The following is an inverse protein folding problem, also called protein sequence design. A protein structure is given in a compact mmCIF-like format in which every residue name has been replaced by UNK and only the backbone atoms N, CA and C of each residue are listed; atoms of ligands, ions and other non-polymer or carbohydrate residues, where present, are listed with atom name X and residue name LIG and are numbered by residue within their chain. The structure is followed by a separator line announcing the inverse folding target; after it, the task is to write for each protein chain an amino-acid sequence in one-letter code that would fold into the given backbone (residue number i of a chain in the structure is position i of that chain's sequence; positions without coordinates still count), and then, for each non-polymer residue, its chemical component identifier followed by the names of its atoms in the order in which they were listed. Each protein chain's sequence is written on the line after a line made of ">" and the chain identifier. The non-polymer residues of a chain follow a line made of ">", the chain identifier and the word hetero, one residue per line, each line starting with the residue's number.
data_IF_339582050278
#
_entry.id   IF_339582050278
#
_cell.length_a   1.000
_cell.length_b   1.000
_cell.length_c   1.000
_cell.angle_alpha   90.00
_cell.angle_beta   90.00
_cell.angle_gamma   90.00
#
_symmetry.space_group_name_H-M   'P 1'
#
loop_
_entity.id
_entity.type
_entity.pdbx_description
1 polymer ?
#
# COMPACT_ATOMS: atom_id res chain seq x y z
N UNK A 1 9.49 -23.61 47.48
CA UNK A 1 7.97 -22.46 47.95
C UNK A 1 7.07 -22.10 46.75
N UNK A 2 5.37 -22.42 47.66
CA UNK A 2 5.10 -22.10 46.57
C UNK A 2 3.86 -20.69 46.79
N UNK A 3 4.19 -19.88 45.98
CA UNK A 3 2.73 -18.75 46.11
C UNK A 3 1.89 -18.74 45.03
N UNK A 4 0.83 -18.92 45.15
CA UNK A 4 -0.13 -18.98 44.23
C UNK A 4 -0.68 -17.61 44.59
N UNK A 5 -1.35 -16.55 43.32
CA UNK A 5 -2.08 -15.49 43.81
C UNK A 5 -3.23 -15.32 42.80
N UNK A 6 -4.53 -15.93 43.43
CA UNK A 6 -5.99 -15.47 42.52
C UNK A 6 -6.23 -14.46 42.79
N UNK A 7 -7.14 -14.09 42.44
CA UNK A 7 -8.62 -13.08 42.46
C UNK A 7 -8.56 -11.63 42.14
N UNK A 8 -9.76 -10.94 41.44
CA UNK A 8 -10.83 -11.45 41.10
C UNK A 8 -11.39 -10.09 40.06
N UNK A 9 -12.34 -10.41 39.75
CA UNK A 9 -13.44 -9.48 38.77
C UNK A 9 -14.09 -8.21 39.82
N UNK A 10 -13.89 -7.82 38.64
CA UNK A 10 -15.31 -6.29 38.94
C UNK A 10 -16.22 -5.71 37.74
N UNK A 11 -17.10 -5.40 37.90
CA UNK A 11 -17.66 -5.25 36.84
C UNK A 11 -18.84 -3.73 37.03
N UNK A 12 -18.76 -2.88 35.79
CA UNK A 12 -19.57 -1.95 35.21
C UNK A 12 -18.93 -1.34 34.41
N UNK A 13 -19.61 -0.15 33.60
CA UNK A 13 -21.13 -0.42 33.14
C UNK A 13 -21.33 0.31 31.70
N UNK A 14 -22.43 -0.07 31.29
CA UNK A 14 -22.44 0.36 29.78
C UNK A 14 -23.06 1.75 29.88
N UNK A 15 -22.93 2.62 29.06
CA UNK A 15 -23.26 4.20 28.64
C UNK A 15 -23.98 3.78 27.01
N UNK A 16 -25.01 3.65 27.01
CA UNK A 16 -25.65 4.24 25.62
C UNK A 16 -25.62 5.29 25.01
N UNK A 17 -25.19 5.59 24.01
CA UNK A 17 -25.17 6.57 23.19
C UNK A 17 -26.19 6.86 21.68
N UNK A 18 -27.39 7.55 21.82
CA UNK A 18 -28.23 7.60 20.42
C UNK A 18 -27.72 8.51 19.79
N UNK A 19 -27.25 8.22 18.31
CA UNK A 19 -27.06 9.12 17.46
C UNK A 19 -28.17 9.52 16.41
N UNK A 20 -28.64 11.41 16.79
CA UNK A 20 -29.31 11.82 15.84
C UNK A 20 -28.97 12.13 14.60
N UNK A 21 -28.78 11.58 13.20
CA UNK A 21 -28.76 11.78 12.13
C UNK A 21 -29.68 13.08 11.54
N UNK A 22 -29.35 14.40 10.84
CA UNK A 22 -29.53 15.22 10.54
C UNK A 22 -29.26 15.46 9.07
N UNK A 23 -30.03 15.10 8.11
CA UNK A 23 -29.60 15.25 6.59
C UNK A 23 -29.30 16.61 5.90
N UNK A 24 -28.01 16.46 5.50
CA UNK A 24 -27.45 17.58 5.03
C UNK A 24 -27.53 17.31 3.48
N UNK A 25 -28.65 18.24 2.66
CA UNK A 25 -29.17 18.00 0.94
C UNK A 25 -27.88 19.68 0.56
N UNK A 26 -26.86 18.43 -0.60
CA UNK A 26 -26.22 19.28 -1.57
C UNK A 26 -27.31 19.56 -2.68
N UNK A 27 -27.20 20.90 -3.52
CA UNK A 27 -27.92 20.94 -4.52
C UNK A 27 -26.56 20.29 -5.80
N UNK A 28 -26.78 20.17 -6.79
CA UNK A 28 -25.95 19.68 -7.78
C UNK A 28 -26.76 20.38 -8.73
N UNK A 29 -25.86 20.90 -9.67
CA UNK A 29 -26.48 22.14 -10.86
C UNK A 29 -25.43 21.30 -12.20
N UNK A 30 -26.68 20.53 -13.22
CA UNK A 30 -26.16 19.87 -14.25
C UNK A 30 -25.75 20.83 -15.37
N UNK A 31 -24.69 20.95 -16.12
CA UNK A 31 -24.65 21.64 -17.44
C UNK A 31 -24.11 20.33 -18.50
N UNK A 32 -25.36 19.77 -19.57
CA UNK A 32 -25.06 19.41 -20.41
C UNK A 32 -25.04 20.07 -21.73
N UNK A 33 -24.28 19.55 -22.63
CA UNK A 33 -24.18 19.95 -23.84
C UNK A 33 -24.38 18.89 -24.83
N UNK A 34 -24.91 18.62 -26.11
CA UNK A 34 -24.97 17.58 -26.70
C UNK A 34 -24.24 17.52 -27.58
N UNK A 35 -23.48 16.54 -28.16
CA UNK A 35 -22.53 16.31 -29.24
C UNK A 35 -23.23 15.95 -30.04
N UNK A 36 -23.26 15.94 -31.70
CA UNK A 36 -24.08 15.78 -32.35
C UNK A 36 -23.51 14.50 -33.14
N UNK A 37 -24.36 13.19 -33.09
CA UNK A 37 -23.88 11.77 -33.86
C UNK A 37 -24.57 11.70 -35.85
N UNK A 38 -23.58 11.22 -36.46
CA UNK A 38 -23.06 11.21 -37.75
C UNK A 38 -23.66 10.06 -37.80
N UNK A 39 -24.76 9.34 -38.64
CA UNK A 39 -25.31 7.88 -38.89
C UNK A 39 -24.96 8.44 -40.52
N UNK A 40 -23.80 7.33 -41.07
CA UNK A 40 -23.40 6.87 -42.34
C UNK A 40 -24.27 5.40 -42.29
N UNK A 41 -25.44 5.11 -43.23
CA UNK A 41 -25.76 3.78 -43.74
C UNK A 41 -24.50 3.69 -44.88
N UNK A 42 -24.47 2.17 -44.83
CA UNK A 42 -23.63 1.28 -45.90
C UNK A 42 -24.35 0.49 -46.12
N UNK A 43 -23.98 -0.12 -47.40
CA UNK A 43 -25.14 -1.17 -47.65
C UNK A 43 -24.83 -2.59 -47.67
N UNK A 44 -25.95 -3.75 -47.22
CA UNK A 44 -25.26 -4.95 -47.00
C UNK A 44 -25.06 -5.97 -48.10
N UNK A 45 -23.89 -6.30 -47.93
CA UNK A 45 -23.55 -7.11 -49.30
C UNK A 45 -23.67 -8.87 -48.09
N UNK A 46 -24.82 -9.14 -48.56
CA UNK A 46 -24.68 -10.85 -48.44
C UNK A 46 -24.10 -12.02 -49.47
N UNK A 47 -22.83 -12.32 -48.40
CA UNK A 47 -22.06 -13.28 -49.47
C UNK A 47 -22.06 -14.20 -48.52
N UNK A 48 -22.83 -15.97 -48.78
CA UNK A 48 -22.01 -16.80 -47.84
C UNK A 48 -21.02 -17.83 -47.76
N UNK A 49 -20.60 -17.68 -46.73
CA UNK A 49 -19.27 -18.76 -46.67
C UNK A 49 -19.81 -19.75 -45.62
N UNK A 50 -19.95 -21.03 -45.93
CA UNK A 50 -19.82 -22.03 -44.92
C UNK A 50 -19.19 -22.05 -43.60
N UNK A 51 -19.56 -21.52 -42.49
CA UNK A 51 -18.35 -22.12 -41.20
C UNK A 51 -18.82 -22.54 -40.85
N UNK A 52 -17.56 -23.93 -40.78
CA UNK A 52 -17.04 -24.83 -40.78
C UNK A 52 -16.83 -24.63 -39.26
N UNK A 53 -17.98 -24.82 -38.04
CA UNK A 53 -17.59 -24.40 -36.44
C UNK A 53 -16.96 -26.06 -36.32
N UNK A 54 -15.41 -25.69 -36.28
CA UNK A 54 -14.48 -25.70 -35.95
C UNK A 54 -15.52 -25.35 -34.19
N UNK A 55 -14.89 -26.28 -33.44
CA UNK A 55 -15.02 -26.40 -31.68
C UNK A 55 -13.78 -25.73 -31.32
N UNK A 56 -13.71 -25.05 -31.37
CA UNK A 56 -12.44 -24.14 -30.56
C UNK A 56 -13.27 -24.20 -29.04
N UNK A 57 -12.66 -25.62 -28.77
CA UNK A 57 -12.75 -25.75 -27.42
C UNK A 57 -12.40 -24.31 -26.64
N UNK A 58 -13.08 -23.87 -26.08
CA UNK A 58 -12.42 -23.14 -25.40
C UNK A 58 -11.83 -23.39 -24.04
N UNK A 59 -10.65 -22.74 -24.20
CA UNK A 59 -9.55 -23.25 -22.84
C UNK A 59 -10.25 -23.39 -22.08
N UNK A 60 -9.92 -24.90 -21.08
CA UNK A 60 -10.73 -25.12 -19.82
C UNK A 60 -10.52 -23.79 -18.92
N UNK A 61 -11.49 -23.20 -18.45
CA UNK A 61 -11.79 -21.85 -17.80
C UNK A 61 -10.30 -21.92 -16.82
N UNK A 62 -9.51 -20.73 -16.62
CA UNK A 62 -8.13 -21.28 -15.52
C UNK A 62 -9.02 -20.62 -14.35
N UNK A 63 -9.20 -21.91 -13.41
CA UNK A 63 -9.39 -21.07 -12.29
C UNK A 63 -9.28 -20.34 -11.68
N UNK A 64 -10.41 -19.37 -11.17
CA UNK A 64 -10.03 -18.34 -10.85
C UNK A 64 -9.15 -17.68 -9.74
N UNK A 65 -7.58 -17.52 -9.71
CA UNK A 65 -6.54 -17.64 -8.38
C UNK A 65 -6.89 -16.01 -7.96
N UNK A 66 -7.51 -15.90 -6.85
CA UNK A 66 -7.85 -14.89 -5.93
C UNK A 66 -6.47 -14.47 -5.00
N UNK A 67 -5.78 -13.37 -5.20
CA UNK A 67 -4.60 -12.85 -4.31
C UNK A 67 -4.76 -11.71 -3.44
N UNK A 68 -4.09 -11.97 -2.34
CA UNK A 68 -4.31 -11.08 -1.60
C UNK A 68 -2.91 -10.36 -1.45
N UNK A 69 -2.78 -8.88 -2.09
CA UNK A 69 -1.93 -7.78 -1.85
C UNK A 69 -1.38 -7.36 -0.57
N UNK A 70 -1.25 -8.13 0.75
CA UNK A 70 -0.88 -7.56 1.83
C UNK A 70 0.68 -7.03 2.18
N UNK A 71 0.39 -5.42 1.86
CA UNK A 71 1.42 -4.69 1.87
C UNK A 71 1.45 -3.93 3.13
N UNK A 72 2.84 -3.00 3.12
CA UNK A 72 2.86 -2.07 4.01
C UNK A 72 2.53 -0.77 3.14
N UNK A 73 2.06 0.49 3.40
CA UNK A 73 2.16 1.55 2.60
C UNK A 73 3.06 1.78 1.57
N UNK A 74 2.88 2.39 0.65
CA UNK A 74 3.83 2.92 -0.14
C UNK A 74 5.24 1.94 -1.14
N UNK A 75 4.72 1.13 -0.77
CA UNK A 75 5.19 -0.38 -1.34
C UNK A 75 4.78 -1.00 -3.09
N UNK A 76 4.17 0.27 -3.76
CA UNK A 76 3.74 -0.52 -5.09
C UNK A 76 2.73 -1.02 -5.66
N UNK A 77 1.53 -1.54 -4.29
CA UNK A 77 0.92 -2.11 -3.88
C UNK A 77 -0.50 -1.73 -5.52
N UNK A 78 -0.64 -0.52 -5.52
CA UNK A 78 -1.56 0.01 -6.53
C UNK A 78 -1.28 -0.41 -7.75
N UNK A 79 -0.39 -0.62 -8.05
CA UNK A 79 0.71 -1.17 -9.38
C UNK A 79 0.68 -2.47 -9.77
N UNK A 80 0.50 -3.69 -8.47
CA UNK A 80 0.22 -4.81 -8.31
C UNK A 80 -1.27 -5.06 -8.32
N UNK A 81 -2.03 -4.17 -8.20
CA UNK A 81 -3.76 -4.42 -8.42
C UNK A 81 -4.20 -4.32 -9.49
N UNK A 82 -3.25 -2.95 -10.08
CA UNK A 82 -3.74 -2.84 -11.93
C UNK A 82 -3.11 -4.01 -12.73
N UNK A 83 -2.28 -4.59 -12.08
CA UNK A 83 -1.41 -5.54 -12.82
C UNK A 83 -1.50 -6.88 -12.91
N UNK A 84 -2.51 -7.64 -11.75
CA UNK A 84 -3.04 -8.94 -11.54
C UNK A 84 -4.69 -8.80 -12.26
N UNK A 85 -4.88 -7.60 -12.56
CA UNK A 85 -6.55 -7.31 -12.85
C UNK A 85 -6.15 -7.28 -14.77
N UNK A 86 -5.11 -6.69 -14.93
CA UNK A 86 -4.47 -7.09 -16.46
C UNK A 86 -4.40 -8.28 -16.72
N UNK A 87 -4.45 -9.33 -15.44
CA UNK A 87 -4.29 -10.56 -16.39
C UNK A 87 -5.26 -11.63 -15.95
N UNK A 88 -6.51 -10.77 -15.46
CA UNK A 88 -8.06 -11.70 -15.13
C UNK A 88 -7.45 -12.09 -13.48
N UNK A 89 -7.05 -11.93 -12.90
CA UNK A 89 -6.29 -12.60 -11.40
C UNK A 89 -7.27 -11.52 -10.85
N UNK A 90 -8.10 -11.84 -9.79
CA UNK A 90 -8.67 -11.05 -8.61
C UNK A 90 -8.07 -11.37 -7.70
N UNK A 91 -7.40 -9.47 -7.25
CA UNK A 91 -6.65 -8.86 -6.33
C UNK A 91 -7.15 -8.18 -5.05
N UNK A 92 -7.67 -8.80 -3.84
CA UNK A 92 -7.89 -7.80 -2.92
C UNK A 92 -6.38 -7.16 -2.16
N UNK A 93 -6.85 -6.22 -1.48
CA UNK A 93 -5.75 -5.25 -1.01
C UNK A 93 -5.91 -4.66 0.27
N UNK A 94 -5.05 -5.23 1.07
CA UNK A 94 -4.73 -5.01 2.87
C UNK A 94 -3.54 -4.04 3.02
N UNK A 95 -3.75 -3.22 3.89
CA UNK A 95 -2.96 -2.49 4.65
C UNK A 95 -2.74 -2.77 6.40
N UNK A 96 -3.84 -3.53 7.12
CA UNK A 96 -4.32 -3.91 8.30
C UNK A 96 -4.24 -5.36 8.19
N UNK A 97 -3.83 -5.30 9.60
CA UNK A 97 -3.88 -6.98 10.49
C UNK A 97 -5.14 -7.50 10.40
N UNK A 98 -6.18 -6.49 10.36
CA UNK A 98 -7.67 -6.63 10.54
C UNK A 98 -8.22 -7.18 9.22
N UNK A 99 -8.06 -6.16 8.10
CA UNK A 99 -8.51 -6.53 6.74
C UNK A 99 -7.87 -7.71 6.38
N UNK A 100 -6.63 -8.13 6.85
CA UNK A 100 -5.60 -9.66 6.26
C UNK A 100 -6.24 -10.63 6.87
N UNK A 101 -6.63 -10.49 7.95
CA UNK A 101 -7.13 -11.82 9.04
C UNK A 101 -9.16 -11.58 8.38
N UNK A 102 -9.49 -10.87 7.95
CA UNK A 102 -10.97 -11.11 7.15
C UNK A 102 -10.77 -11.78 6.08
N UNK A 103 -9.92 -11.10 5.19
CA UNK A 103 -9.84 -12.10 3.75
C UNK A 103 -9.25 -13.76 4.05
N UNK A 104 -8.35 -13.72 5.08
CA UNK A 104 -7.66 -14.78 5.12
C UNK A 104 -8.53 -16.21 6.17
N UNK A 105 -10.06 -15.32 6.88
CA UNK A 105 -11.03 -16.11 7.06
C UNK A 105 -12.28 -16.23 6.06
N UNK A 106 -11.81 -16.19 4.52
CA UNK A 106 -12.73 -15.90 3.64
C UNK A 106 -14.16 -15.16 3.79
N UNK A 107 -13.71 -14.16 4.43
CA UNK A 107 -14.61 -12.65 4.23
C UNK A 107 -14.44 -12.03 3.35
N UNK A 108 -15.41 -10.78 3.07
CA UNK A 108 -15.41 -9.83 1.95
C UNK A 108 -14.99 -8.59 2.87
N UNK A 109 -13.68 -8.52 2.19
CA UNK A 109 -12.50 -6.99 2.66
C UNK A 109 -13.23 -6.02 1.74
N UNK A 110 -14.35 -5.62 2.53
CA UNK A 110 -14.84 -4.20 2.05
C UNK A 110 -13.38 -2.82 2.26
N UNK A 111 -12.53 -2.64 1.59
CA UNK A 111 -11.75 -2.06 1.07
C UNK A 111 -11.49 -0.81 2.24
N UNK A 112 -10.87 -0.64 3.19
CA UNK A 112 -11.02 0.93 3.97
C UNK A 112 -10.18 1.73 3.72
N UNK A 113 -9.34 1.38 2.77
CA UNK A 113 -8.60 2.32 1.56
C UNK A 113 -8.79 2.08 -0.10
N UNK A 114 -9.71 1.62 0.07
CA UNK A 114 -10.47 2.06 -1.73
C UNK A 114 -10.29 3.64 -2.04
N UNK A 115 -9.53 3.83 -2.83
CA UNK A 115 -10.01 5.22 -4.04
C UNK A 115 -11.08 5.11 -4.10
N UNK A 116 -11.62 6.07 -4.67
CA UNK A 116 -13.71 6.24 -4.95
C UNK A 116 -13.25 6.09 -6.48
N UNK A 117 -11.95 5.91 -7.26
CA UNK A 117 -12.88 4.64 -8.60
C UNK A 117 -13.21 3.85 -8.11
N UNK A 118 -14.29 3.24 -8.71
CA UNK A 118 -15.60 2.17 -9.48
C UNK A 118 -14.95 1.13 -9.08
N UNK A 119 -14.10 -0.08 -8.36
CA UNK A 119 -13.82 -1.13 -8.20
C UNK A 119 -14.31 -1.59 -6.63
N UNK A 120 -14.91 -0.53 -5.96
CA UNK A 120 -15.41 -0.84 -4.86
C UNK A 120 -16.96 -2.04 -4.82
N UNK A 121 -17.25 -2.68 -5.33
CA UNK A 121 -18.61 -3.81 -5.90
C UNK A 121 -18.02 -4.72 -5.37
N UNK A 122 -16.43 -5.52 -6.12
CA UNK A 122 -16.47 -6.84 -6.22
C UNK A 122 -16.31 -7.36 -5.06
N UNK A 123 -17.28 -8.16 -3.76
CA UNK A 123 -17.02 -9.07 -2.88
C UNK A 123 -15.69 -10.00 -2.48
N UNK A 124 -14.07 -9.76 -3.26
CA UNK A 124 -13.22 -10.61 -3.14
C UNK A 124 -12.86 -11.12 -1.92
N UNK A 125 -13.19 -12.64 -1.52
CA UNK A 125 -13.07 -13.28 -0.90
C UNK A 125 -13.00 -15.03 -0.98
N UNK A 126 -11.35 -15.00 0.04
CA UNK A 126 -10.96 -16.43 -0.05
C UNK A 126 -12.67 -17.73 -0.17
N UNK A 127 -12.33 -18.34 -0.82
CA UNK A 127 -13.54 -19.33 -0.92
C UNK A 127 -13.00 -20.58 -0.27
N UNK A 128 -13.83 -21.79 0.01
CA UNK A 128 -13.24 -22.77 0.45
C UNK A 128 -12.73 -23.99 -0.20
N UNK A 129 -11.56 -23.97 -0.35
CA UNK A 129 -11.20 -25.40 -1.01
C UNK A 129 -9.82 -24.40 -2.31
N UNK A 130 -10.01 -23.33 -2.63
CA UNK A 130 -8.80 -22.12 -3.23
C UNK A 130 -7.96 -22.46 -2.82
N UNK A 131 -6.67 -22.16 -3.56
CA UNK A 131 -5.73 -21.60 -3.58
C UNK A 131 -4.89 -20.71 -3.48
N UNK A 132 -4.81 -20.48 -2.34
CA UNK A 132 -4.66 -18.93 -1.24
C UNK A 132 -3.14 -18.47 -2.04
N UNK A 133 -3.02 -17.03 -1.96
CA UNK A 133 -2.00 -16.98 -2.75
C UNK A 133 -1.57 -15.40 -1.65
N UNK A 134 -0.76 -14.97 -1.57
CA UNK A 134 -0.05 -13.63 -0.73
C UNK A 134 0.60 -13.00 -1.94
N UNK A 135 0.68 -12.07 -1.70
CA UNK A 135 1.64 -10.76 -2.68
C UNK A 135 2.33 -9.90 -1.27
N UNK A 136 3.16 -10.05 -1.04
CA UNK A 136 3.90 -8.69 -0.39
C UNK A 136 5.30 -8.32 -0.56
N UNK A 137 5.45 -7.25 -0.47
CA UNK A 137 6.59 -6.27 -1.00
C UNK A 137 7.22 -5.12 0.05
N UNK A 138 8.53 -5.03 0.03
CA UNK A 138 9.22 -4.28 0.80
C UNK A 138 9.51 -2.94 0.27
N UNK A 139 10.17 -1.65 0.57
CA UNK A 139 10.75 -0.84 -0.24
C UNK A 139 11.49 -0.33 0.63
N UNK A 140 12.75 0.34 0.59
CA UNK A 140 13.71 0.52 1.22
C UNK A 140 13.66 2.41 2.40
N UNK A 141 14.04 2.28 3.16
CA UNK A 141 13.82 3.55 4.18
C UNK A 141 14.02 4.80 3.70
N UNK A 142 15.25 4.65 2.66
CA UNK A 142 15.48 6.12 2.62
C UNK A 142 14.57 6.47 1.27
N UNK A 143 13.74 5.33 1.02
CA UNK A 143 12.51 5.84 -0.34
C UNK A 143 11.12 6.04 0.70
N UNK A 144 11.11 5.32 1.51
CA UNK A 144 9.72 4.67 1.74
C UNK A 144 9.57 6.01 3.08
N UNK A 145 10.16 6.60 3.40
CA UNK A 145 10.27 7.43 4.77
C UNK A 145 9.70 8.92 3.93
N UNK A 146 10.27 9.58 3.17
CA UNK A 146 10.00 10.73 2.27
C UNK A 146 8.60 10.28 1.60
N UNK A 147 8.54 9.38 0.76
CA UNK A 147 6.68 8.89 0.31
C UNK A 147 5.69 9.05 1.39
N UNK A 148 6.05 8.74 2.79
CA UNK A 148 5.03 8.50 3.62
C UNK A 148 4.31 9.73 4.69
N UNK A 149 5.68 10.75 4.19
CA UNK A 149 5.36 11.84 4.88
C UNK A 149 4.49 12.88 4.04
N UNK A 150 4.51 12.72 3.05
CA UNK A 150 3.50 13.67 1.48
C UNK A 150 1.99 13.03 1.65
N UNK A 151 1.99 11.53 2.35
CA UNK A 151 1.39 10.91 2.14
C UNK A 151 0.21 10.92 3.20
N UNK A 152 1.06 11.08 4.55
CA UNK A 152 0.44 10.77 5.29
C UNK A 152 0.52 12.57 6.19
N UNK A 153 0.87 13.45 6.37
CA UNK A 153 0.80 15.22 6.16
C UNK A 153 -0.68 15.58 6.79
N UNK A 154 -1.80 15.06 5.95
CA UNK A 154 -2.82 15.78 5.87
C UNK A 154 -3.88 14.63 6.45
N UNK A 155 -3.46 13.44 6.46
CA UNK A 155 -4.09 12.18 7.27
C UNK A 155 -4.23 12.18 9.03
N UNK A 156 -5.02 12.76 9.55
CA UNK A 156 -5.37 12.77 10.99
C UNK A 156 -5.75 11.45 11.28
N UNK A 157 -6.25 10.31 10.90
CA UNK A 157 -6.59 8.97 10.75
C UNK A 157 -5.37 8.28 11.63
N UNK A 158 -3.86 8.83 11.32
CA UNK A 158 -2.89 7.66 11.22
C UNK A 158 -2.37 8.55 12.54
N UNK A 159 -2.31 7.22 13.65
CA UNK A 159 -2.26 8.04 15.25
C UNK A 159 -0.30 8.42 14.96
N UNK A 160 0.14 7.68 14.07
CA UNK A 160 2.21 7.87 14.28
C UNK A 160 2.60 8.09 13.01
N UNK A 161 1.46 8.83 12.29
CA UNK A 161 1.54 9.09 10.82
C UNK A 161 2.83 10.73 10.61
N UNK A 162 3.16 10.90 9.73
CA UNK A 162 3.50 12.41 9.83
C UNK A 162 2.50 13.21 10.23
N UNK A 163 2.93 14.40 11.14
CA UNK A 163 2.05 15.39 11.44
C UNK A 163 3.39 16.91 11.22
N UNK A 164 2.83 17.91 10.75
CA UNK A 164 3.64 18.86 10.98
C UNK A 164 3.72 19.81 12.58
N UNK A 165 4.74 19.99 12.45
CA UNK A 165 5.21 20.35 14.20
C UNK A 165 5.33 19.03 15.38
N UNK A 166 5.37 18.26 14.76
CA UNK A 166 6.22 17.09 15.12
C UNK A 166 5.10 15.72 15.88
N UNK A 167 5.78 14.98 16.86
CA UNK A 167 4.72 13.83 17.34
C UNK A 167 4.11 14.88 18.53
N UNK A 168 2.31 15.31 18.18
CA UNK A 168 2.12 15.62 19.41
C UNK A 168 2.17 14.61 20.51
N UNK A 169 2.97 14.70 21.33
CA UNK A 169 3.19 13.69 22.50
C UNK A 169 2.14 13.22 23.17
N UNK A 170 1.68 11.88 22.59
CA UNK A 170 0.29 11.61 22.86
C UNK A 170 -0.96 12.25 22.46
N UNK A 171 -2.42 11.59 22.60
CA UNK A 171 -3.56 11.94 22.72
C UNK A 171 -3.73 12.90 23.36
N UNK A 172 -3.41 12.93 24.96
CA UNK A 172 -3.67 14.01 25.66
C UNK A 172 -2.95 14.67 26.42
N UNK A 173 -1.95 15.66 26.21
CA UNK A 173 -0.87 16.21 26.70
C UNK A 173 0.09 17.65 25.81
N UNK A 174 -1.43 18.44 25.23
CA UNK A 174 -1.26 19.20 24.93
C UNK A 174 -2.62 20.31 24.31
N UNK A 175 -2.58 21.23 24.24
CA UNK A 175 -4.12 22.26 24.27
C UNK A 175 -4.21 22.96 22.50
N UNK A 176 -5.40 22.46 21.62
CA UNK A 176 -5.69 23.32 20.95
C UNK A 176 -4.91 24.19 19.92
N UNK A 177 -4.21 23.93 19.71
CA UNK A 177 -3.44 24.10 18.39
C UNK A 177 -3.86 23.32 17.12
N UNK A 178 -4.50 24.41 16.30
CA UNK A 178 -5.37 23.68 15.35
C UNK A 178 -4.47 23.08 14.45
N UNK A 179 -4.72 22.37 13.55
CA UNK A 179 -4.53 21.83 12.50
C UNK A 179 -4.76 22.04 11.09
N UNK A 180 -4.98 23.66 11.49
CA UNK A 180 -5.64 24.36 10.44
C UNK A 180 -4.76 24.69 9.28
N UNK A 181 -3.17 24.72 9.72
CA UNK A 181 -2.31 26.28 8.81
C UNK A 181 -1.63 25.30 7.92
N UNK A 182 -1.96 24.17 7.87
CA UNK A 182 -1.01 23.30 6.58
C UNK A 182 -2.33 22.80 5.91
N UNK A 183 -2.19 23.23 4.95
CA UNK A 183 -2.76 23.29 3.09
C UNK A 183 -1.91 22.65 2.39
N UNK A 184 -3.06 22.06 1.88
CA UNK A 184 -2.19 21.34 0.09
C UNK A 184 -1.44 22.82 -0.04
N UNK A 185 -2.13 24.05 -0.41
CA UNK A 185 -1.27 25.46 -0.74
C UNK A 185 -0.30 25.71 -0.39
N UNK A 186 -0.10 25.58 1.00
CA UNK A 186 0.83 26.34 1.81
C UNK A 186 1.87 24.88 1.85
N UNK A 187 2.04 24.01 1.15
CA UNK A 187 2.86 22.65 1.53
C UNK A 187 3.49 23.14 -0.08
N UNK A 188 2.68 23.17 -1.19
CA UNK A 188 3.37 23.62 -2.53
C UNK A 188 3.85 25.30 -2.79
N UNK A 189 3.40 25.90 -1.76
CA UNK A 189 3.99 27.36 -1.52
C UNK A 189 5.82 26.88 -0.87
N UNK A 190 5.33 26.41 0.33
CA UNK A 190 6.69 25.81 1.00
C UNK A 190 7.98 25.21 0.26
N UNK A 191 7.07 24.31 -0.93
CA UNK A 191 7.80 23.57 -1.70
C UNK A 191 8.57 24.15 -2.87
N UNK A 192 8.30 25.47 -3.10
CA UNK A 192 8.23 26.09 -3.89
C UNK A 192 9.55 27.35 -3.28
N UNK A 193 9.07 28.17 -2.53
CA UNK A 193 9.55 29.28 -1.70
C UNK A 193 10.62 28.76 -0.60
N UNK A 194 10.61 27.98 -0.16
CA UNK A 194 11.03 27.64 1.36
C UNK A 194 11.31 25.56 1.21
N UNK A 195 11.93 24.98 0.51
CA UNK A 195 11.90 23.45 0.71
C UNK A 195 12.66 23.13 2.00
N UNK A 196 13.68 23.57 2.28
CA UNK A 196 14.75 23.75 3.58
C UNK A 196 13.36 23.26 4.78
N UNK A 197 12.53 24.11 4.91
CA UNK A 197 11.40 24.41 5.94
C UNK A 197 10.83 22.84 5.81
N UNK A 198 10.57 22.08 4.89
CA UNK A 198 9.52 20.80 5.07
C UNK A 198 10.79 20.10 5.15
N UNK A 199 11.95 20.08 4.76
CA UNK A 199 13.04 18.97 5.28
C UNK A 199 12.89 19.17 6.70
N UNK A 200 13.29 20.26 7.04
CA UNK A 200 13.20 20.45 9.06
C UNK A 200 12.40 19.69 9.46
N UNK A 201 11.27 19.91 8.94
CA UNK A 201 9.46 19.30 9.58
C UNK A 201 9.96 17.72 9.72
N UNK A 202 10.54 17.42 8.48
CA UNK A 202 10.03 15.85 8.20
C UNK A 202 11.29 15.11 8.78
N UNK A 203 12.68 15.81 8.79
CA UNK A 203 13.69 15.22 9.83
C UNK A 203 13.31 15.35 11.28
N UNK A 204 12.55 15.89 12.03
CA UNK A 204 12.06 16.41 13.10
C UNK A 204 10.78 14.97 13.55
N UNK A 205 10.69 14.47 12.20
CA UNK A 205 9.66 13.26 12.56
C UNK A 205 10.42 12.05 12.30
N UNK A 206 11.20 12.07 11.46
CA UNK A 206 11.86 10.97 11.09
C UNK A 206 12.41 9.79 12.34
N UNK A 207 12.66 10.21 13.24
CA UNK A 207 13.33 9.70 14.27
C UNK A 207 11.86 8.12 15.39
N UNK A 208 10.53 9.53 14.77
CA UNK A 208 9.36 8.66 15.62
C UNK A 208 8.75 7.47 14.52
N UNK A 209 8.93 7.95 13.03
CA UNK A 209 8.48 7.37 12.13
C UNK A 209 9.45 5.56 12.41
N UNK A 210 10.35 6.17 12.36
CA UNK A 210 11.53 4.80 12.13
C UNK A 210 11.26 3.84 13.10
N UNK A 211 11.09 4.35 14.97
CA UNK A 211 10.51 3.59 15.92
C UNK A 211 9.50 3.17 15.79
N UNK A 212 8.61 4.14 15.10
CA UNK A 212 7.14 3.15 15.31
C UNK A 212 6.42 2.05 14.14
N UNK A 213 7.04 2.85 12.74
CA UNK A 213 6.00 2.15 11.89
C UNK A 213 7.56 0.86 11.02
N UNK A 214 8.76 1.19 10.45
CA UNK A 214 9.10 -0.24 9.57
C UNK A 214 9.73 -0.97 10.76
N UNK A 215 10.60 -0.52 11.80
CA UNK A 215 10.71 -2.07 12.78
C UNK A 215 10.11 -3.03 12.93
N UNK A 216 8.42 -2.53 12.77
CA UNK A 216 7.47 -3.95 13.87
C UNK A 216 6.49 -4.29 12.62
N UNK A 217 6.35 -3.64 11.27
CA UNK A 217 5.16 -4.49 10.67
C UNK A 217 4.83 -5.81 10.23
N UNK A 218 6.37 -6.14 10.17
CA UNK A 218 6.52 -7.54 9.44
C UNK A 218 5.82 -8.38 10.99
N UNK A 219 6.68 -8.21 12.30
CA UNK A 219 6.33 -8.59 13.02
C UNK A 219 4.94 -8.83 14.14
N UNK A 220 4.64 -7.45 13.82
CA UNK A 220 3.51 -7.23 14.58
C UNK A 220 1.75 -6.63 13.92
N UNK A 221 2.05 -7.04 12.45
CA UNK A 221 0.83 -7.33 10.93
C UNK A 221 1.26 -8.31 10.66
N UNK A 222 2.17 -8.66 9.76
CA UNK A 222 2.43 -9.67 8.52
C UNK A 222 2.17 -11.01 9.17
N UNK A 223 3.22 -11.35 10.11
CA UNK A 223 3.56 -12.55 10.96
C UNK A 223 2.00 -12.98 11.90
N UNK A 224 1.55 -12.23 12.36
CA UNK A 224 -0.19 -12.19 13.36
C UNK A 224 -1.16 -12.43 12.21
N UNK A 225 -1.02 -12.17 10.80
CA UNK A 225 -2.14 -12.78 10.24
C UNK A 225 -1.95 -13.79 8.81
N UNK A 226 -0.26 -13.62 8.93
CA UNK A 226 0.31 -14.57 7.21
C UNK A 226 0.71 -16.19 8.03
N UNK A 227 1.09 -15.91 9.21
CA UNK A 227 2.24 -16.83 9.77
C UNK A 227 3.32 -17.17 9.66
N UNK A 228 3.77 -16.48 8.66
CA UNK A 228 4.90 -16.73 7.61
C UNK A 228 6.00 -15.31 8.32
N UNK A 229 7.00 -15.90 8.94
CA UNK A 229 8.28 -15.20 9.11
C UNK A 229 9.05 -14.89 8.13
N UNK A 230 8.78 -14.02 7.35
CA UNK A 230 9.72 -13.82 6.24
C UNK A 230 11.30 -13.37 6.66
N UNK A 231 11.52 -12.74 7.83
CA UNK A 231 13.07 -13.31 7.90
C UNK A 231 13.89 -13.92 8.58
N UNK A 232 12.85 -15.35 8.43
CA UNK A 232 13.52 -16.54 8.60
C UNK A 232 14.55 -17.48 7.94
N UNK A 233 14.87 -16.57 6.73
CA UNK A 233 15.35 -16.82 5.43
C UNK A 233 16.15 -15.85 5.04
N UNK A 234 17.77 -15.37 4.41
CA UNK A 234 18.29 -14.56 3.48
C UNK A 234 17.19 -14.33 2.29
N UNK A 235 16.88 -13.10 2.31
CA UNK A 235 16.78 -12.30 1.04
C UNK A 235 17.52 -12.66 0.15
N UNK A 236 17.20 -13.41 -1.07
CA UNK A 236 17.17 -13.59 -2.45
C UNK A 236 17.93 -12.55 -2.87
N UNK A 237 19.31 -11.54 -3.56
CA UNK A 237 19.46 -10.98 -4.38
C UNK A 237 19.70 -11.20 -6.23
N UNK A 238 19.83 -12.40 -6.45
CA UNK A 238 20.08 -12.84 -7.45
C UNK A 238 18.18 -12.76 -7.74
N UNK A 239 17.47 -14.10 -7.30
CA UNK A 239 16.10 -14.29 -7.54
C UNK A 239 15.35 -13.14 -7.62
N UNK A 240 15.86 -12.10 -6.99
CA UNK A 240 14.71 -10.44 -6.39
C UNK A 240 13.66 -11.32 -5.98
N UNK A 241 13.63 -12.10 -5.17
CA UNK A 241 12.25 -12.16 -4.56
C UNK A 241 12.42 -13.06 -3.50
N UNK A 242 11.68 -13.92 -2.53
CA UNK A 242 11.25 -14.44 -1.62
C UNK A 242 9.91 -15.09 -2.03
N UNK A 243 10.09 -16.59 -2.69
CA UNK A 243 9.29 -17.45 -2.08
C UNK A 243 8.59 -18.55 -0.91
N UNK A 244 7.76 -18.48 -0.41
CA UNK A 244 7.16 -19.10 1.01
C UNK A 244 6.25 -20.38 0.15
N UNK A 245 6.41 -21.56 -0.44
CA UNK A 245 5.54 -22.61 -0.49
C UNK A 245 4.56 -22.82 0.44
N UNK A 246 3.30 -22.74 0.53
CA UNK A 246 2.26 -22.81 1.85
C UNK A 246 2.78 -23.17 2.92
N UNK A 247 2.36 -21.82 3.55
CA UNK A 247 2.92 -21.28 4.72
C UNK A 247 1.58 -22.06 5.59
N UNK A 248 1.39 -21.43 6.99
CA UNK A 248 0.95 -22.56 7.75
C UNK A 248 -0.76 -22.30 7.94
N UNK A 249 -1.09 -21.42 6.27
CA UNK A 249 -2.78 -21.29 6.33
C UNK A 249 -2.97 -22.17 4.93
N UNK A 250 -1.84 -22.69 4.37
CA UNK A 250 -1.77 -23.14 2.98
C UNK A 250 -1.50 -22.05 2.04
N UNK A 251 -1.71 -20.71 2.39
CA UNK A 251 -1.34 -19.75 1.14
C UNK A 251 0.12 -20.04 0.86
N UNK A 252 0.62 -19.61 -0.30
CA UNK A 252 1.58 -19.34 -0.49
C UNK A 252 2.02 -17.59 -0.70
N UNK A 253 3.01 -17.23 0.23
CA UNK A 253 3.46 -15.94 0.02
C UNK A 253 4.65 -15.71 -0.89
N UNK A 254 4.48 -14.84 -1.69
CA UNK A 254 5.39 -14.51 -2.58
C UNK A 254 6.14 -12.79 -1.92
N UNK A 255 7.51 -12.36 -1.89
CA UNK A 255 7.82 -10.90 -1.17
C UNK A 255 8.95 -10.86 -2.48
N UNK A 256 8.35 -9.42 -2.54
CA UNK A 256 9.26 -8.91 -3.82
C UNK A 256 10.11 -7.30 -2.53
N UNK A 257 10.62 -6.83 -3.64
CA UNK A 257 11.27 -5.36 -3.11
C UNK A 257 10.66 -4.26 -4.36
N UNK A 258 10.25 -3.15 -3.98
CA UNK A 258 10.17 -2.18 -4.68
C UNK A 258 11.41 -1.60 -5.36
N UNK A 259 12.64 -1.84 -5.29
CA UNK A 259 13.33 -1.25 -5.80
C UNK A 259 14.01 -2.27 -7.11
N UNK A 260 13.39 -3.59 -7.04
CA UNK A 260 13.19 -4.40 -8.00
C UNK A 260 12.10 -4.48 -9.11
N UNK A 261 11.47 -3.14 -9.21
CA UNK A 261 10.51 -3.17 -9.26
C UNK A 261 10.19 -3.67 -11.30
N UNK A 262 11.42 -3.23 -12.12
CA UNK A 262 11.59 -3.95 -13.14
C UNK A 262 11.51 -5.29 -13.66
N UNK A 263 11.77 -5.88 -12.67
CA UNK A 263 11.90 -7.41 -12.82
C UNK A 263 10.23 -8.00 -12.45
N UNK A 264 10.02 -7.58 -11.39
CA UNK A 264 8.04 -7.47 -11.20
C UNK A 264 7.63 -8.34 -12.08
N UNK A 265 7.43 -8.25 -13.19
CA UNK A 265 6.59 -8.59 -14.70
C UNK A 265 7.18 -10.01 -14.86
N UNK A 266 8.97 -10.37 -14.62
CA UNK A 266 9.38 -11.69 -15.31
C UNK A 266 9.43 -12.49 -13.87
N UNK A 267 9.34 -11.80 -12.61
CA UNK A 267 8.73 -12.89 -11.78
C UNK A 267 7.58 -13.56 -11.14
N UNK A 268 6.49 -12.21 -11.54
CA UNK A 268 4.99 -12.89 -11.66
C UNK A 268 4.34 -13.35 -12.44
N UNK A 269 4.55 -13.26 -13.85
CA UNK A 269 4.26 -14.09 -14.83
C UNK A 269 4.76 -15.95 -14.55
N UNK A 270 6.07 -16.38 -13.36
CA UNK A 270 6.24 -17.35 -12.74
C UNK A 270 5.05 -18.26 -11.70
N UNK A 271 4.04 -17.05 -11.70
CA UNK A 271 2.97 -17.87 -10.42
C UNK A 271 1.68 -17.33 -11.41
N UNK A 272 1.56 -16.66 -11.97
CA UNK A 272 0.19 -15.75 -12.89
C UNK A 272 0.40 -15.32 -13.79
N UNK A 273 0.63 -16.21 -15.33
CA UNK A 273 0.94 -15.95 -16.49
C UNK A 273 -0.68 -14.79 -16.64
N UNK A 274 0.21 -13.97 -17.74
CA UNK A 274 -0.54 -12.35 -18.52
C UNK A 274 -0.29 -11.97 -17.11
N UNK A 275 0.34 -11.41 -16.51
CA UNK A 275 0.41 -10.58 -15.24
C UNK A 275 1.24 -9.23 -16.18
N UNK A 276 1.04 -8.08 -16.02
CA UNK A 276 1.90 -7.25 -16.85
C UNK A 276 1.59 -5.55 -15.79
N UNK A 277 2.88 -5.53 -15.40
CA UNK A 277 2.89 -4.02 -14.25
C UNK A 277 2.41 -2.71 -15.21
N UNK A 278 1.72 -1.65 -14.78
CA UNK A 278 0.98 -0.26 -15.25
C UNK A 278 2.90 0.47 -15.36
N UNK A 279 3.41 0.89 -16.61
CA UNK A 279 4.18 1.13 -16.66
C UNK A 279 4.12 2.96 -16.58
N UNK A 280 3.04 3.14 -16.02
CA UNK A 280 2.79 4.54 -15.70
C UNK A 280 2.97 5.21 -14.17
N UNK A 281 3.58 5.86 -13.84
CA UNK A 281 4.23 6.04 -12.74
C UNK A 281 3.13 7.30 -12.39
N UNK A 282 2.03 6.37 -11.89
CA UNK A 282 0.47 6.97 -11.19
C UNK A 282 1.32 8.13 -9.93
N UNK A 283 2.56 8.10 -9.57
CA UNK A 283 3.06 8.87 -8.21
C UNK A 283 2.83 10.59 -8.81
N UNK A 284 3.27 10.79 -10.24
CA UNK A 284 3.22 11.86 -11.16
C UNK A 284 1.58 12.96 -10.86
N UNK A 285 0.55 11.73 -10.93
CA UNK A 285 -0.66 12.94 -10.54
C UNK A 285 -1.01 13.15 -8.90
N UNK A 286 -0.48 12.91 -8.32
CA UNK A 286 -0.66 13.29 -6.98
C UNK A 286 -0.43 14.67 -6.94
N UNK A 287 -1.21 15.06 -5.94
CA UNK A 287 -1.47 17.00 -5.58
C UNK A 287 0.27 17.06 -5.13
N UNK A 288 1.62 16.53 -4.26
CA UNK A 288 2.95 16.70 -4.19
C UNK A 288 3.89 16.63 -5.44
N UNK A 289 3.62 15.90 -6.32
CA UNK A 289 4.40 15.30 -7.43
C UNK A 289 6.10 16.63 -7.36
N UNK A 290 5.26 17.53 -7.94
CA UNK A 290 6.33 18.73 -8.40
C UNK A 290 7.15 19.14 -6.85
N UNK A 291 6.41 19.26 -5.77
CA UNK A 291 7.14 19.90 -4.62
C UNK A 291 8.19 18.05 -3.88
N UNK A 292 7.56 17.04 -4.24
CA UNK A 292 8.15 15.57 -3.97
C UNK A 292 9.59 15.43 -4.54
N UNK A 293 9.50 15.86 -5.77
CA UNK A 293 10.56 15.59 -6.81
C UNK A 293 11.84 16.82 -6.13
N UNK A 294 11.57 17.90 -6.07
CA UNK A 294 12.35 19.10 -5.42
C UNK A 294 12.97 18.58 -3.87
N UNK A 295 11.68 18.36 -3.47
CA UNK A 295 11.91 17.65 -1.76
C UNK A 295 13.08 16.39 -1.88
N UNK A 296 13.21 15.10 -2.84
CA UNK A 296 14.07 14.55 -2.70
C UNK A 296 15.57 15.23 -3.37
N UNK A 297 15.61 16.30 -4.38
CA UNK A 297 16.74 16.68 -5.11
C UNK A 297 17.47 17.58 -3.79
N UNK A 298 16.83 17.98 -3.21
CA UNK A 298 16.94 19.23 -1.77
C UNK A 298 17.44 18.15 -0.71
N UNK A 299 16.83 16.90 -0.41
CA UNK A 299 17.15 16.50 0.97
C UNK A 299 18.32 15.44 0.48
N UNK A 300 19.26 15.77 2.06
CA UNK A 300 20.39 14.90 2.40
C UNK A 300 20.01 14.05 3.83
N UNK A 301 20.45 12.63 4.01
CA UNK A 301 20.70 12.12 5.30
C UNK A 301 21.96 12.25 5.93
N UNK A 302 21.97 12.54 7.57
CA UNK A 302 23.24 12.41 8.04
C UNK A 302 23.65 11.41 8.02
N UNK A 303 24.78 10.98 8.86
CA UNK A 303 25.66 10.04 9.53
C UNK A 303 24.59 8.90 9.73
N UNK A 304 23.85 10.14 11.25
CA UNK A 304 23.19 9.45 12.38
C UNK A 304 21.26 8.96 12.14
N UNK A 305 21.22 9.95 10.97
CA UNK A 305 20.10 9.36 10.31
C UNK A 305 20.08 8.14 9.27
N UNK A 306 21.28 7.61 8.70
CA UNK A 306 21.63 6.99 7.65
C UNK A 306 21.30 5.70 8.75
N UNK A 307 22.32 5.60 9.98
CA UNK A 307 22.27 4.38 11.00
C UNK A 307 21.00 3.88 11.60
N UNK A 308 20.07 5.68 12.15
CA UNK A 308 18.61 4.63 12.28
C UNK A 308 18.28 4.50 11.54
N UNK A 309 17.92 4.53 9.68
CA UNK A 309 17.49 3.76 8.60
C UNK A 309 18.08 2.27 8.92
N UNK A 310 19.24 2.09 8.72
CA UNK A 310 20.21 1.04 9.09
C UNK A 310 19.53 -0.12 9.60
N UNK A 311 19.26 0.62 10.75
CA UNK A 311 19.28 -0.78 11.83
C UNK A 311 17.82 -1.39 12.24
N UNK A 312 17.34 -0.61 10.90
CA UNK A 312 15.83 -1.33 11.07
C UNK A 312 15.87 -2.78 10.38
N UNK A 313 14.29 -3.66 11.18
CA UNK A 313 14.61 -5.17 10.63
C UNK A 313 14.64 -4.91 9.33
N UNK A 314 13.79 -4.44 8.16
CA UNK A 314 13.75 -4.18 6.92
C UNK A 314 14.74 -3.92 6.08
N UNK A 315 15.48 -2.69 6.67
CA UNK A 315 16.89 -2.22 5.73
C UNK A 315 17.86 -3.78 6.07
N UNK A 316 17.96 -3.83 7.08
CA UNK A 316 18.89 -5.17 7.76
C UNK A 316 18.77 -6.38 6.98
N UNK A 317 17.25 -6.70 6.52
CA UNK A 317 17.68 -7.84 6.23
C UNK A 317 17.15 -8.03 4.52
N UNK A 318 16.22 -6.80 3.98
CA UNK A 318 16.13 -6.77 2.44
C UNK A 318 17.19 -6.28 1.91
N UNK A 319 18.27 -4.92 2.61
CA UNK A 319 18.91 -4.29 1.62
C UNK A 319 20.33 -4.37 2.24
N UNK A 320 20.79 -5.50 2.52
CA UNK A 320 22.26 -5.56 2.99
C UNK A 320 23.20 -5.10 1.79
N UNK A 321 23.30 -3.77 1.90
CA UNK A 321 23.79 -3.38 0.78
C UNK A 321 25.37 -2.17 1.33
N UNK A 322 26.03 -2.00 0.65
CA UNK A 322 27.24 -1.31 0.83
C UNK A 322 26.74 0.59 1.23
N UNK A 323 25.45 0.76 0.56
CA UNK A 323 24.56 1.62 0.92
C UNK A 323 24.39 2.13 2.50
N UNK A 324 24.68 1.07 3.33
CA UNK A 324 24.62 1.13 4.67
C UNK A 324 26.00 1.28 5.36
N UNK A 325 27.01 1.21 4.10
CA UNK A 325 28.55 1.73 4.95
C UNK A 325 28.95 3.09 3.73
N UNK A 326 28.16 3.32 3.05
CA UNK A 326 28.00 4.61 1.62
C UNK A 326 27.81 5.67 1.78
N UNK A 327 26.07 5.65 2.36
CA UNK A 327 25.29 6.73 2.01
C UNK A 327 25.56 7.86 2.99
N UNK A 328 26.48 8.45 3.38
CA UNK A 328 27.04 9.64 3.90
C UNK A 328 26.96 11.13 2.69
N UNK A 329 26.44 10.55 1.32
CA UNK A 329 26.82 11.30 0.28
C UNK A 329 25.94 11.55 -0.76
N UNK A 330 25.20 10.12 -1.21
CA UNK A 330 24.97 10.78 -2.97
C UNK A 330 22.99 10.12 -3.37
N UNK A 331 23.16 8.61 -2.76
CA UNK A 331 21.89 8.08 -3.80
C UNK A 331 20.34 8.16 -3.48
N UNK A 332 20.15 9.38 -3.98
CA UNK A 332 18.58 9.89 -3.98
C UNK A 332 18.14 10.31 -5.56
N UNK A 333 18.79 10.53 -6.38
CA UNK A 333 18.91 11.00 -8.16
C UNK A 333 18.05 9.86 -8.95
N UNK A 334 17.87 8.15 -8.35
CA UNK A 334 16.88 7.47 -9.29
C UNK A 334 15.70 7.70 -8.90
#
# INVERSE_FOLDING_TARGET
>A
MFRVWQRSFCLSSATLFVIVCFPFRILMQDGNLPIPVNILHGPSNAASRASTLLHMQQPEAIPKREVLIYTHAKVGSVSLTIGFKNAGVGAAHAHTLEAARQWLAGNSVRGIFQSRDRWADEELALYAGEECFIVTAVRSGFEFYPSGYFQSMFNHTIPWGYRPHGPKTRYHDSPNASTSDWTVGIVQRMGEENITALIADFKAQLPIVIRHWMKIWFREHFYPATEVDVFQRHFDFESKHMFFERGTRRCSVLLLRHEDIDNWDGILQQFFPGFRLPRENIGRHKWYASVYARFKEAMTYTEAEVEQICTTDIQRHFYTTPQCAKSARHDLQS
#
